data_IF_063505210852
#
_entry.id   IF_063505210852
#
_cell.length_a   1.000
_cell.length_b   1.000
_cell.length_c   1.000
_cell.angle_alpha   90.00
_cell.angle_beta   90.00
_cell.angle_gamma   90.00
#
_symmetry.space_group_name_H-M   'P 1'
#
loop_
_entity.id
_entity.type
_entity.pdbx_description
1 polymer ?
#
# COMPACT_ATOMS: atom_id res chain seq x y z
N UNK A 1 26.58 8.52 10.88
CA UNK A 1 25.88 7.36 11.66
C UNK A 1 27.39 6.14 11.21
N UNK A 2 27.14 4.60 12.77
CA UNK A 2 28.08 3.77 12.92
C UNK A 2 27.16 2.92 12.25
N UNK A 3 28.58 2.25 11.46
CA UNK A 3 28.19 1.04 10.86
C UNK A 3 28.22 -0.21 11.75
N UNK A 4 26.89 -0.22 11.78
CA UNK A 4 26.83 -1.58 13.27
C UNK A 4 27.12 -3.08 12.35
N UNK A 5 27.22 -3.19 11.32
CA UNK A 5 27.82 -4.52 10.37
C UNK A 5 29.42 -4.61 10.92
N UNK A 6 30.00 -3.72 11.33
CA UNK A 6 31.67 -3.69 12.12
C UNK A 6 31.69 -4.15 13.16
N UNK A 7 30.64 -4.53 13.73
CA UNK A 7 30.44 -5.24 15.19
C UNK A 7 30.42 -6.74 15.18
N UNK A 8 31.25 -7.36 15.98
CA UNK A 8 31.28 -8.78 15.93
C UNK A 8 29.94 -9.33 16.12
N UNK A 9 29.04 -8.71 17.05
CA UNK A 9 27.53 -9.50 17.68
C UNK A 9 26.36 -9.38 16.31
N UNK A 10 26.91 -8.24 15.38
CA UNK A 10 25.67 -8.22 14.35
C UNK A 10 25.44 -8.84 13.56
N UNK A 11 25.95 -10.21 13.26
CA UNK A 11 25.72 -10.91 12.59
C UNK A 11 24.95 -12.15 12.96
N UNK A 12 24.74 -12.59 14.25
CA UNK A 12 24.14 -12.69 14.92
C UNK A 12 22.82 -12.24 15.77
N UNK A 13 22.49 -10.70 15.33
CA UNK A 13 21.89 -10.34 15.79
C UNK A 13 20.63 -9.92 14.64
N UNK A 14 21.39 -9.60 13.73
CA UNK A 14 20.76 -9.57 12.26
C UNK A 14 19.92 -10.28 11.52
N UNK A 15 20.55 -12.17 12.16
CA UNK A 15 19.83 -13.02 11.45
C UNK A 15 18.14 -13.38 11.93
N UNK A 16 17.96 -12.65 12.82
CA UNK A 16 16.36 -13.19 13.41
C UNK A 16 15.45 -11.55 13.05
N UNK A 17 16.16 -11.36 12.12
CA UNK A 17 15.29 -10.00 11.37
C UNK A 17 15.10 -10.63 9.93
N UNK A 18 13.80 -9.98 9.05
CA UNK A 18 13.36 -10.40 7.96
C UNK A 18 14.06 -9.37 6.99
N UNK A 19 14.63 -10.13 5.67
CA UNK A 19 15.42 -9.42 4.72
C UNK A 19 14.83 -8.59 4.27
N UNK A 20 13.39 -8.39 4.44
CA UNK A 20 12.88 -7.04 3.46
C UNK A 20 12.90 -5.42 4.65
N UNK A 21 12.71 -6.02 5.86
CA UNK A 21 13.22 -4.71 6.42
C UNK A 21 14.30 -4.30 6.54
N UNK A 22 15.34 -5.28 7.00
CA UNK A 22 16.57 -5.24 7.33
C UNK A 22 17.64 -4.87 6.15
N UNK A 23 17.27 -5.04 5.06
CA UNK A 23 17.45 -4.25 3.66
C UNK A 23 17.77 -2.93 3.45
N UNK A 24 16.59 -2.08 4.34
CA UNK A 24 16.15 -0.66 3.96
C UNK A 24 17.32 0.16 4.76
N UNK A 25 17.88 -0.61 5.92
CA UNK A 25 19.56 -0.07 6.54
C UNK A 25 21.03 -0.47 5.51
N UNK A 26 20.91 -1.00 4.62
CA UNK A 26 21.68 -1.50 3.39
C UNK A 26 22.39 -0.42 2.75
N UNK A 27 23.29 0.08 3.26
CA UNK A 27 23.99 1.09 2.27
C UNK A 27 25.17 1.03 1.75
N UNK A 28 26.03 1.04 0.59
CA UNK A 28 27.08 0.32 0.22
C UNK A 28 28.13 -0.50 0.78
N UNK A 29 26.89 -1.81 0.91
CA UNK A 29 27.99 -3.04 1.70
C UNK A 29 27.77 -2.86 3.12
N UNK A 30 27.61 -2.12 3.83
CA UNK A 30 27.28 -1.94 5.29
C UNK A 30 26.08 -1.78 5.63
N UNK A 31 25.54 -1.89 6.52
CA UNK A 31 23.98 -2.01 7.71
C UNK A 31 24.68 -0.85 8.75
N UNK A 32 23.74 0.51 8.72
CA UNK A 32 23.33 1.43 9.51
C UNK A 32 22.40 1.58 10.44
N UNK A 33 21.81 0.69 10.50
CA UNK A 33 20.47 0.34 11.39
C UNK A 33 20.03 -1.08 11.53
N UNK A 34 18.86 -1.11 12.26
CA UNK A 34 18.37 -2.29 12.40
C UNK A 34 17.08 -1.94 12.92
N UNK A 35 16.30 -2.87 12.23
CA UNK A 35 14.99 -2.23 12.16
C UNK A 35 14.08 -2.33 13.86
N UNK A 36 13.30 -1.36 13.99
CA UNK A 36 12.64 -1.79 15.49
C UNK A 36 11.67 -2.92 15.22
N UNK A 37 10.60 -1.98 14.47
CA UNK A 37 9.17 -3.15 14.01
C UNK A 37 9.40 -2.85 12.62
N UNK A 38 8.49 -3.98 11.93
CA UNK A 38 8.09 -3.72 10.38
C UNK A 38 6.55 -3.53 10.26
N UNK A 39 5.91 -3.04 9.56
CA UNK A 39 4.58 -3.31 8.75
C UNK A 39 4.22 -3.31 7.22
N UNK A 40 2.69 -3.67 7.16
CA UNK A 40 2.65 -3.29 5.65
C UNK A 40 1.34 -2.98 5.73
N UNK A 41 0.88 -2.09 4.53
CA UNK A 41 -0.37 -2.00 3.50
C UNK A 41 -1.12 -2.97 3.61
N UNK A 42 -2.04 -3.59 3.62
CA UNK A 42 -3.35 -4.76 3.58
C UNK A 42 -4.64 -4.25 2.66
N UNK A 43 -5.47 -4.83 2.52
CA UNK A 43 -6.60 -4.37 2.07
C UNK A 43 -7.58 -4.52 3.35
N UNK A 44 -8.30 -2.80 3.72
CA UNK A 44 -9.01 -2.86 4.41
C UNK A 44 -10.23 -2.89 3.87
N UNK A 45 -11.49 -3.99 3.81
CA UNK A 45 -12.78 -4.08 3.34
C UNK A 45 -13.84 -4.04 4.31
N UNK A 46 -14.82 -2.75 3.47
CA UNK A 46 -16.28 -3.42 3.90
C UNK A 46 -17.21 -4.36 3.07
N UNK A 47 -17.12 -5.46 3.87
CA UNK A 47 -18.31 -6.74 3.24
C UNK A 47 -19.56 -6.07 2.62
N UNK A 48 -19.71 -5.34 3.99
CA UNK A 48 -21.56 -4.50 3.18
C UNK A 48 -21.47 -3.96 2.39
N UNK A 49 -20.26 -3.02 2.15
CA UNK A 49 -20.26 -2.26 0.85
C UNK A 49 -19.99 -2.89 -0.60
N UNK A 50 -19.15 -3.96 -0.45
CA UNK A 50 -18.93 -4.60 -0.98
C UNK A 50 -20.11 -5.81 -1.93
N UNK A 51 -20.65 -5.98 -0.63
CA UNK A 51 -22.27 -6.87 -1.05
C UNK A 51 -23.10 -6.08 -2.05
N UNK A 52 -23.31 -4.78 -1.92
CA UNK A 52 -23.88 -3.59 -2.76
C UNK A 52 -23.35 -3.70 -4.03
N UNK A 53 -22.19 -4.29 -4.41
CA UNK A 53 -20.93 -4.06 -5.78
C UNK A 53 -21.60 -5.46 -6.59
N UNK A 54 -22.80 -6.32 -5.70
CA UNK A 54 -22.82 -7.72 -5.90
C UNK A 54 -21.50 -8.56 -6.08
N UNK A 55 -20.64 -8.37 -5.06
CA UNK A 55 -19.63 -9.67 -4.52
C UNK A 55 -19.62 -9.91 -3.10
N UNK A 56 -20.20 -11.35 -3.26
CA UNK A 56 -20.22 -12.07 -1.96
C UNK A 56 -19.01 -12.26 -1.03
N UNK A 57 -18.16 -12.48 -2.06
CA UNK A 57 -16.60 -12.80 -1.39
C UNK A 57 -15.59 -11.86 -2.11
N UNK A 58 -14.13 -11.22 -1.30
CA UNK A 58 -13.30 -10.69 -1.31
C UNK A 58 -12.49 -10.71 -2.47
N UNK A 59 -13.08 -10.01 -3.68
CA UNK A 59 -12.11 -10.22 -5.43
C UNK A 59 -10.83 -10.84 -5.24
N UNK A 60 -10.38 -12.06 -5.68
CA UNK A 60 -8.83 -12.15 -5.82
C UNK A 60 -7.91 -11.06 -6.87
N UNK A 61 -8.94 -10.29 -7.54
CA UNK A 61 -8.05 -9.80 -9.07
C UNK A 61 -8.99 -8.11 -8.73
N UNK A 62 -7.86 -7.23 -8.96
CA UNK A 62 -8.51 -5.65 -8.98
C UNK A 62 -9.40 -5.62 -10.15
N UNK A 63 -9.13 -6.56 -10.80
CA UNK A 63 -9.76 -6.41 -12.50
C UNK A 63 -11.63 -6.33 -11.99
N UNK A 64 -12.15 -7.67 -11.13
CA UNK A 64 -12.99 -8.04 -10.64
C UNK A 64 -14.13 -6.92 -9.81
N UNK A 65 -13.11 -6.48 -8.93
CA UNK A 65 -13.54 -4.82 -8.21
C UNK A 65 -14.16 -3.94 -9.12
N UNK A 66 -12.80 -3.56 -9.79
CA UNK A 66 -13.35 -2.43 -10.82
C UNK A 66 -14.56 -2.14 -11.43
N UNK A 67 -14.79 -3.82 -12.53
CA UNK A 67 -15.70 -3.90 -12.97
C UNK A 67 -16.90 -3.77 -11.65
N UNK A 68 -17.07 -4.52 -10.93
CA UNK A 68 -18.00 -4.33 -10.03
C UNK A 68 -18.76 -3.05 -9.71
N UNK A 69 -17.30 -2.06 -9.38
CA UNK A 69 -17.60 -1.06 -8.72
C UNK A 69 -17.70 0.14 -10.00
N UNK A 70 -17.40 0.06 -10.84
CA UNK A 70 -17.85 0.51 -12.16
C UNK A 70 -19.86 0.58 -12.14
N UNK A 71 -20.42 -0.58 -12.21
CA UNK A 71 -21.50 -0.66 -11.88
C UNK A 71 -22.55 0.30 -10.97
N UNK A 72 -21.85 0.42 -9.47
CA UNK A 72 -22.53 1.64 -8.71
C UNK A 72 -22.45 2.95 -8.60
N UNK A 73 -21.87 3.79 -9.71
CA UNK A 73 -22.15 4.74 -10.43
C UNK A 73 -21.25 6.08 -9.13
N UNK A 74 -20.67 5.30 -7.92
CA UNK A 74 -20.10 6.42 -7.15
C UNK A 74 -18.84 5.41 -6.59
N UNK A 75 -17.89 6.39 -5.91
CA UNK A 75 -16.63 6.04 -5.66
C UNK A 75 -16.60 4.41 -4.64
N UNK A 76 -16.31 3.65 -4.59
CA UNK A 76 -16.10 1.87 -4.11
C UNK A 76 -14.42 2.05 -3.46
N UNK A 77 -13.47 2.52 -4.19
CA UNK A 77 -12.22 2.41 -3.21
C UNK A 77 -11.71 3.81 -3.09
N UNK A 78 -11.10 4.12 -1.86
CA UNK A 78 -10.27 5.09 -1.82
C UNK A 78 -8.70 5.28 -1.46
N UNK A 79 -7.96 6.33 -2.36
CA UNK A 79 -6.68 6.48 -1.78
C UNK A 79 -6.91 7.86 -0.85
N UNK A 80 -5.98 7.44 0.16
CA UNK A 80 -5.98 8.48 1.65
C UNK A 80 -5.93 9.55 1.58
N UNK A 81 -4.62 9.67 0.38
CA UNK A 81 -3.79 10.92 0.22
C UNK A 81 -3.32 10.59 -1.21
N UNK A 82 -2.35 12.22 -1.80
CA UNK A 82 -1.45 12.22 -2.68
C UNK A 82 0.28 11.60 -2.47
N UNK A 83 0.14 11.86 -0.85
CA UNK A 83 1.68 11.07 -0.20
C UNK A 83 1.89 9.61 -0.40
N UNK A 84 3.71 9.61 -0.56
CA UNK A 84 3.72 8.04 -1.32
C UNK A 84 3.65 6.87 -0.45
N UNK A 85 3.25 7.29 1.08
CA UNK A 85 2.69 6.06 1.53
C UNK A 85 1.27 5.50 1.27
N UNK A 86 0.28 6.64 0.53
CA UNK A 86 -0.91 6.63 -0.11
C UNK A 86 -0.79 5.79 -1.50
N UNK A 87 -0.06 6.50 -2.17
CA UNK A 87 -0.17 6.55 -3.70
C UNK A 87 0.34 4.83 -4.21
N UNK A 88 1.89 5.08 -3.75
CA UNK A 88 2.68 3.81 -3.89
C UNK A 88 2.21 2.46 -3.96
N UNK A 89 1.30 2.35 -3.53
CA UNK A 89 0.90 0.64 -3.35
C UNK A 89 -0.36 0.73 -5.07
N UNK A 90 -0.99 1.91 -5.00
CA UNK A 90 -1.68 1.63 -5.91
C UNK A 90 -0.53 1.81 -7.40
N UNK A 91 0.21 3.02 -7.40
CA UNK A 91 0.79 2.62 -8.74
C UNK A 91 1.52 1.59 -8.83
N UNK A 92 2.22 0.93 -7.80
CA UNK A 92 3.09 -0.17 -7.97
C UNK A 92 2.06 -1.06 -8.40
N UNK A 93 1.18 -1.58 -8.37
CA UNK A 93 -0.11 -2.31 -8.43
C UNK A 93 -0.57 -2.19 -9.49
N UNK A 94 -0.57 -0.90 -10.58
CA UNK A 94 -0.97 -0.84 -11.83
C UNK A 94 0.32 -0.54 -12.73
N UNK A 95 1.64 -0.95 -11.85
CA UNK A 95 2.88 -1.18 -12.86
C UNK A 95 3.36 -0.58 -12.94
N UNK A 96 3.40 0.72 -12.54
CA UNK A 96 4.48 2.04 -12.36
C UNK A 96 5.65 1.42 -11.09
N UNK A 97 6.85 2.09 -11.94
CA UNK A 97 8.43 1.55 -11.33
C UNK A 97 8.83 2.97 -10.44
N UNK A 98 9.49 3.02 -9.61
CA UNK A 98 10.34 4.42 -9.24
C UNK A 98 11.39 4.56 -9.90
N UNK A 99 12.00 3.02 -9.88
CA UNK A 99 14.15 3.17 -9.73
C UNK A 99 14.51 1.94 -9.82
N UNK A 100 15.07 1.80 -11.00
CA UNK A 100 16.13 0.61 -11.08
C UNK A 100 16.08 -0.11 -9.73
N UNK A 101 16.53 -1.61 -10.27
CA UNK A 101 16.27 -2.17 -8.95
C UNK A 101 17.65 -1.99 -7.30
N UNK A 102 19.04 -1.15 -7.76
CA UNK A 102 19.74 -0.42 -6.81
C UNK A 102 19.53 0.96 -6.55
N UNK A 103 18.39 1.24 -6.69
CA UNK A 103 18.13 2.45 -6.13
C UNK A 103 18.83 3.78 -6.47
N UNK A 104 19.14 3.76 -8.05
CA UNK A 104 20.76 4.78 -8.44
C UNK A 104 20.05 5.54 -8.57
N UNK A 105 19.06 4.95 -9.83
CA UNK A 105 18.51 6.11 -10.82
C UNK A 105 16.72 6.25 -11.23
N UNK A 106 16.24 7.11 -11.23
CA UNK A 106 14.98 7.12 -11.57
C UNK A 106 14.38 7.12 -12.68
N UNK A 107 15.54 8.22 -13.43
CA UNK A 107 15.53 8.22 -15.00
C UNK A 107 15.07 6.96 -15.67
N UNK A 108 14.47 7.15 -16.62
CA UNK A 108 14.09 5.68 -17.18
C UNK A 108 12.65 4.79 -16.89
N UNK A 109 12.92 5.02 -15.14
CA UNK A 109 11.80 4.26 -14.95
C UNK A 109 10.55 4.53 -14.28
N UNK A 110 10.80 5.89 -13.47
CA UNK A 110 9.59 6.64 -13.24
C UNK A 110 8.31 7.50 -14.06
N UNK A 111 9.90 8.24 -15.32
CA UNK A 111 9.37 8.22 -16.41
C UNK A 111 8.98 7.48 -17.48
N UNK A 112 9.51 6.41 -17.17
CA UNK A 112 8.55 5.19 -18.76
C UNK A 112 7.28 5.32 -18.55
N UNK A 113 6.88 4.49 -19.72
CA UNK A 113 5.60 4.36 -20.50
C UNK A 113 4.82 3.28 -19.19
N UNK A 114 5.42 2.23 -18.86
CA UNK A 114 4.54 1.86 -17.64
C UNK A 114 4.36 2.39 -16.24
N UNK A 115 4.67 3.56 -16.00
CA UNK A 115 4.71 4.78 -14.85
C UNK A 115 3.74 5.74 -15.28
N UNK A 116 4.02 6.05 -16.80
CA UNK A 116 3.12 7.06 -17.31
C UNK A 116 1.12 6.27 -17.22
N UNK A 117 1.57 4.98 -17.83
CA UNK A 117 0.15 4.07 -18.06
C UNK A 117 0.04 3.42 -16.21
N UNK A 118 0.17 3.58 -15.11
CA UNK A 118 0.01 3.23 -14.10
C UNK A 118 -0.76 4.74 -13.65
N UNK A 119 -0.15 5.74 -13.62
CA UNK A 119 -0.84 7.11 -13.06
C UNK A 119 -2.34 7.11 -14.36
N UNK A 120 -1.76 6.98 -15.59
CA UNK A 120 -2.92 6.90 -16.09
C UNK A 120 -4.27 6.23 -15.64
N UNK A 121 -4.04 5.08 -15.17
CA UNK A 121 -5.09 4.27 -14.50
C UNK A 121 -5.54 4.46 -13.61
N UNK A 122 -5.12 5.31 -12.89
CA UNK A 122 -5.62 5.83 -11.14
C UNK A 122 -6.88 6.98 -11.91
N UNK A 123 -5.98 8.07 -12.69
CA UNK A 123 -6.62 8.67 -13.24
C UNK A 123 -8.13 8.68 -13.87
N UNK A 124 -8.09 7.31 -15.11
CA UNK A 124 -9.51 6.74 -15.21
C UNK A 124 -9.67 6.48 -14.51
N UNK A 125 -9.50 5.62 -13.65
CA UNK A 125 -10.42 5.35 -12.19
C UNK A 125 -11.31 6.29 -11.14
N UNK A 126 -10.63 7.26 -11.12
CA UNK A 126 -11.29 8.55 -10.93
C UNK A 126 -12.40 9.16 -11.60
N UNK A 127 -12.15 9.38 -12.84
CA UNK A 127 -12.89 9.74 -14.05
C UNK A 127 -13.94 9.11 -14.18
N UNK A 128 -13.78 7.38 -13.65
CA UNK A 128 -14.99 6.62 -14.07
C UNK A 128 -15.99 6.34 -12.67
N UNK A 129 -15.16 7.11 -11.84
CA UNK A 129 -15.92 7.06 -10.47
C UNK A 129 -15.91 6.33 -9.27
N UNK A 130 -14.60 5.53 -9.74
CA UNK A 130 -14.42 3.63 -9.22
C UNK A 130 -13.34 4.67 -7.92
N UNK A 131 -12.66 4.82 -8.16
CA UNK A 131 -11.07 5.66 -7.09
C UNK A 131 -11.32 7.39 -6.72
N UNK A 132 -11.92 7.25 -5.29
CA UNK A 132 -11.51 8.51 -5.42
C UNK A 132 -9.86 8.79 -4.26
N UNK A 133 -9.86 10.15 -4.45
CA UNK A 133 -8.38 10.60 -3.56
C UNK A 133 -8.98 11.88 -2.87
N UNK A 134 -8.84 11.97 -1.99
CA UNK A 134 -9.34 12.95 -0.61
C UNK A 134 -8.80 14.70 -1.04
N UNK A 135 -7.23 14.47 -1.42
CA UNK A 135 -6.52 15.62 -0.98
C UNK A 135 -7.02 16.54 -2.35
N UNK A 136 -7.38 15.80 -3.61
CA UNK A 136 -7.82 15.73 -5.23
C UNK A 136 -9.14 16.30 -5.26
N UNK A 137 -10.26 15.41 -4.74
CA UNK A 137 -11.33 16.11 -4.85
C UNK A 137 -12.38 16.26 -3.59
N UNK A 138 -11.83 16.19 -2.19
CA UNK A 138 -12.32 16.84 -0.90
C UNK A 138 -13.35 15.73 -0.51
N UNK A 139 -13.18 14.20 -0.96
CA UNK A 139 -14.13 13.36 -0.54
C UNK A 139 -14.32 13.14 0.96
N UNK A 140 -14.64 12.40 1.23
CA UNK A 140 -14.96 11.22 2.62
C UNK A 140 -13.36 11.16 3.04
N UNK A 141 -12.81 10.93 3.87
CA UNK A 141 -11.54 10.54 4.56
C UNK A 141 -11.43 8.91 4.69
N UNK A 142 -10.93 8.23 3.92
CA UNK A 142 -10.97 6.77 4.15
C UNK A 142 -11.29 5.63 5.18
N UNK A 143 -10.86 6.54 6.02
CA UNK A 143 -11.04 5.63 7.88
C UNK A 143 -12.40 5.80 8.30
N UNK A 144 -12.65 7.11 7.65
CA UNK A 144 -14.30 7.52 7.64
C UNK A 144 -15.13 6.83 6.96
N UNK A 145 -14.89 7.21 5.47
CA UNK A 145 -15.57 6.77 4.99
C UNK A 145 -16.24 4.94 4.55
N UNK A 146 -15.13 4.07 4.81
CA UNK A 146 -15.10 2.40 5.28
C UNK A 146 -16.40 1.94 5.78
N UNK A 147 -16.85 3.23 6.74
CA UNK A 147 -17.79 2.49 7.29
C UNK A 147 -19.57 2.62 6.41
N UNK A 148 -19.35 3.11 5.30
CA UNK A 148 -20.71 3.20 4.68
C UNK A 148 -20.20 3.64 2.94
N UNK A 149 -19.40 4.42 2.40
CA UNK A 149 -19.37 5.10 0.89
C UNK A 149 -18.22 3.85 0.38
N UNK A 150 -16.96 3.47 1.21
CA UNK A 150 -15.92 2.93 0.11
C UNK A 150 -15.85 1.08 0.48
N UNK A 151 -16.02 0.73 -0.50
CA UNK A 151 -15.79 -1.03 -0.13
C UNK A 151 -14.16 -1.55 0.03
N UNK A 152 -13.44 -0.22 0.21
CA UNK A 152 -12.06 -0.81 0.16
C UNK A 152 -11.45 0.33 -0.14
N UNK A 153 -10.21 0.31 0.80
CA UNK A 153 -8.91 0.94 0.78
C UNK A 153 -7.78 0.31 0.94
N UNK A 154 -6.46 0.91 1.13
CA UNK A 154 -4.70 -0.13 1.45
C UNK A 154 -4.60 0.82 2.69
N UNK A 155 -4.38 0.19 4.08
CA UNK A 155 -4.11 0.42 5.08
C UNK A 155 -3.50 -0.47 5.88
N UNK A 156 -2.40 0.27 7.15
CA UNK A 156 -1.93 -0.56 8.02
C UNK A 156 -2.18 -1.08 8.95
N UNK A 157 -2.24 -1.94 10.04
CA UNK A 157 -2.57 -2.44 11.12
C UNK A 157 -2.82 -1.79 12.35
N UNK A 158 -2.49 -0.94 12.41
CA UNK A 158 -3.21 0.73 12.99
C UNK A 158 -4.39 1.04 13.00
N UNK A 159 -5.16 0.82 11.49
CA UNK A 159 -6.48 1.18 11.33
C UNK A 159 -7.11 0.45 12.70
N UNK A 160 -6.96 -1.08 12.64
CA UNK A 160 -7.84 -1.64 13.23
C UNK A 160 -7.56 -1.92 14.48
N UNK A 161 -6.56 -0.87 15.09
CA UNK A 161 -6.13 -0.68 16.60
C UNK A 161 -6.75 0.58 16.59
N UNK A 162 -7.34 1.51 16.26
CA UNK A 162 -7.65 2.66 16.30
C UNK A 162 -9.32 2.76 16.54
N UNK A 163 -9.74 1.58 15.73
CA UNK A 163 -11.26 1.61 15.29
C UNK A 163 -11.65 0.26 16.06
N UNK A 164 -12.70 0.08 17.29
CA UNK A 164 -13.26 -0.75 17.79
C UNK A 164 -14.69 -1.42 17.10
N UNK A 165 -14.86 -2.38 17.24
CA UNK A 165 -16.58 -3.00 16.40
C UNK A 165 -15.98 -3.22 14.90
N UNK A 166 -15.03 -2.69 14.37
CA UNK A 166 -14.59 -3.77 12.57
C UNK A 166 -15.57 -4.24 12.23
N UNK A 167 -15.14 -5.65 13.00
CA UNK A 167 -15.36 -6.98 12.79
C UNK A 167 -17.32 -7.45 12.59
N UNK A 168 -18.05 -6.80 13.95
CA UNK A 168 -19.05 -5.96 13.61
C UNK A 168 -19.92 -5.33 12.55
N UNK A 169 -18.99 -3.90 12.15
CA UNK A 169 -19.61 -3.39 11.26
C UNK A 169 -19.36 -4.34 9.63
N UNK A 170 -18.82 -5.40 9.44
CA UNK A 170 -18.33 -5.87 8.12
C UNK A 170 -17.26 -5.34 8.21
N UNK A 171 -16.09 -4.76 8.63
CA UNK A 171 -14.67 -4.12 7.85
C UNK A 171 -14.08 -5.27 8.54
N UNK A 172 -12.98 -5.63 7.56
CA UNK A 172 -11.99 -6.66 7.24
C UNK A 172 -10.81 -6.34 6.74
N UNK A 173 -9.72 -7.13 7.85
CA UNK A 173 -8.20 -7.12 6.48
C UNK A 173 -8.62 -8.37 5.79
N UNK A 174 -7.85 -7.82 4.24
CA UNK A 174 -7.68 -8.86 3.52
C UNK A 174 -6.62 -9.25 2.65
N UNK A 175 -5.54 -9.84 1.75
CA UNK A 175 -4.65 -9.57 1.07
C UNK A 175 -5.00 -8.47 -0.17
N UNK A 176 -4.07 -7.31 -0.50
CA UNK A 176 -4.64 -6.47 -1.65
C UNK A 176 -4.97 -7.11 -2.96
N UNK A 177 -6.03 -7.24 -3.62
CA UNK A 177 -6.19 -7.99 -4.54
C UNK A 177 -4.76 -7.76 -5.81
N UNK A 178 -4.80 -8.86 -6.56
CA UNK A 178 -3.73 -8.81 -7.75
C UNK A 178 -4.54 -7.87 -8.97
N UNK A 179 -3.82 -6.97 -9.61
CA UNK A 179 -3.95 -6.72 -10.69
C UNK A 179 -3.10 -6.80 -12.20
N UNK A 180 -3.66 -7.98 -13.14
CA UNK A 180 -2.53 -8.12 -14.65
C UNK A 180 -1.64 -9.43 -13.11
N UNK A 181 -1.49 -10.00 -12.49
CA UNK A 181 -1.19 -10.85 -11.89
C UNK A 181 0.00 -10.31 -11.12
N UNK A 182 -0.01 -8.94 -10.75
CA UNK A 182 0.96 -8.29 -9.62
C UNK A 182 0.08 -8.03 -8.69
N UNK A 183 1.14 -7.92 -7.17
CA UNK A 183 0.56 -8.22 -6.30
C UNK A 183 1.24 -6.63 -5.47
N UNK A 184 1.19 -5.75 -5.03
CA UNK A 184 1.94 -5.08 -4.51
C UNK A 184 1.47 -4.40 -3.00
N UNK A 185 2.05 -4.14 -2.51
CA UNK A 185 2.00 -3.27 -1.07
C UNK A 185 3.43 -2.39 -0.47
N UNK A 186 3.37 -1.45 0.14
CA UNK A 186 4.48 -0.89 0.97
C UNK A 186 5.06 -1.84 2.06
N UNK A 187 6.09 -1.49 2.14
CA UNK A 187 6.65 -2.53 4.08
C UNK A 187 6.92 -0.83 4.31
N UNK A 188 6.52 -1.13 5.49
CA UNK A 188 6.90 0.11 6.55
C UNK A 188 7.80 -0.24 7.83
N UNK A 189 7.89 0.63 9.01
CA UNK A 189 7.77 0.32 10.17
C UNK A 189 9.45 1.82 10.46
N UNK A 190 10.10 1.64 11.96
CA UNK A 190 10.90 2.71 12.20
C UNK A 190 12.09 1.70 12.39
N UNK A 191 13.29 2.04 12.02
CA UNK A 191 14.85 1.42 12.52
C UNK A 191 15.67 2.52 13.66
N UNK A 192 16.18 1.64 14.22
CA UNK A 192 17.21 2.35 15.53
C UNK A 192 18.75 2.27 14.56
N UNK A 193 19.31 3.61 14.64
CA UNK A 193 20.59 4.17 14.51
C UNK A 193 21.46 4.51 15.22
N UNK A 194 22.83 4.35 15.19
CA UNK A 194 23.96 4.89 15.93
C UNK A 194 24.42 6.16 15.58
N UNK A 195 24.50 7.32 16.32
CA UNK A 195 25.25 7.90 15.85
C UNK A 195 26.48 7.81 16.60
N UNK A 196 27.59 8.35 15.57
CA UNK A 196 28.97 8.36 15.67
C UNK A 196 29.57 9.51 16.34
#
# INVERSE_FOLDING_TARGET
LAALSDYPDFAELSASYLDAPLSTNLYQGKYYGLPLDTNCKAAVVNTNVLKELGLDEIPATMEEFIEAAKTRGTYSLNVSGVGDWDMYPYFWLFGGVLTDDGFTTASGYLDSDASIAAMQKIVELHDEKVLTIRDVDGSVDAWDGINSEYAMFFEGPWYFGSYEDCTAKGIVAATIPTYEGRSASVVGGEDIAVFA
#
